data_IF_452427592573
#
_entry.id   IF_452427592573
#
_cell.length_a   1.000
_cell.length_b   1.000
_cell.length_c   1.000
_cell.angle_alpha   90.00
_cell.angle_beta   90.00
_cell.angle_gamma   90.00
#
_symmetry.space_group_name_H-M   'P 1'
#
loop_
_entity.id
_entity.type
_entity.pdbx_description
1 polymer ?
#
# COMPACT_ATOMS: atom_id res chain seq x y z
N UNK A 1 50.65 -22.35 12.07
CA UNK A 1 49.67 -21.36 12.57
C UNK A 1 48.39 -22.29 12.30
N UNK A 2 47.78 -22.43 13.37
CA UNK A 2 46.23 -23.18 13.89
C UNK A 2 45.28 -22.26 12.90
N UNK A 3 44.85 -22.58 12.07
CA UNK A 3 43.05 -21.83 11.21
C UNK A 3 42.25 -22.68 12.04
N UNK A 4 41.16 -22.17 12.89
CA UNK A 4 39.96 -22.16 13.21
C UNK A 4 38.93 -22.38 12.25
N UNK A 5 38.28 -23.59 12.34
CA UNK A 5 36.95 -23.44 11.24
C UNK A 5 35.91 -22.76 12.06
N UNK A 6 35.29 -22.01 11.31
CA UNK A 6 34.21 -20.79 12.05
C UNK A 6 32.99 -22.23 11.91
N UNK A 7 32.42 -22.72 12.97
CA UNK A 7 30.98 -23.59 12.98
C UNK A 7 29.79 -22.68 12.65
N UNK A 8 29.57 -21.79 13.53
CA UNK A 8 28.08 -20.88 13.12
C UNK A 8 29.02 -19.29 13.68
N UNK A 9 27.89 -18.60 13.47
CA UNK A 9 28.26 -16.85 13.92
C UNK A 9 26.41 -16.65 13.72
N UNK A 10 26.37 -16.01 15.73
CA UNK A 10 25.17 -16.03 15.98
C UNK A 10 24.18 -14.91 14.54
N UNK A 11 23.14 -15.20 14.04
CA UNK A 11 22.54 -14.00 13.79
C UNK A 11 22.40 -13.07 14.34
N UNK A 12 22.24 -11.90 14.68
CA UNK A 12 21.75 -10.89 15.20
C UNK A 12 20.37 -10.87 14.58
N UNK A 13 19.59 -11.10 15.44
CA UNK A 13 17.94 -11.10 15.34
C UNK A 13 17.08 -9.79 15.67
N UNK A 14 17.20 -8.62 14.63
CA UNK A 14 16.41 -7.66 14.99
C UNK A 14 14.67 -7.85 15.17
N UNK A 15 14.29 -8.18 16.04
CA UNK A 15 12.62 -8.02 16.57
C UNK A 15 12.10 -6.80 16.65
N UNK A 16 11.42 -6.65 15.66
CA UNK A 16 10.34 -5.05 15.85
C UNK A 16 8.98 -5.08 15.95
N UNK A 17 8.31 -4.21 17.03
CA UNK A 17 6.96 -4.99 17.62
C UNK A 17 6.23 -4.49 16.21
N UNK A 18 5.37 -5.16 15.38
CA UNK A 18 4.20 -4.95 14.63
C UNK A 18 3.71 -3.46 14.81
N UNK A 19 3.37 -2.84 14.13
CA UNK A 19 2.94 -1.26 13.65
C UNK A 19 1.56 -1.25 14.27
N UNK A 20 1.27 -0.32 15.51
CA UNK A 20 -0.50 0.05 15.68
C UNK A 20 -1.07 -0.06 14.36
N UNK A 21 -2.63 0.13 14.52
CA UNK A 21 -3.28 0.29 13.63
C UNK A 21 -3.45 1.62 12.75
N UNK A 22 -3.32 2.61 13.43
CA UNK A 22 -3.20 3.70 13.18
C UNK A 22 -1.26 4.29 12.89
N UNK A 23 -0.68 3.74 12.79
CA UNK A 23 0.62 4.07 12.57
C UNK A 23 0.75 3.13 11.45
N UNK A 24 0.41 1.95 10.78
CA UNK A 24 -0.19 1.68 9.47
C UNK A 24 -0.68 1.84 8.87
N UNK A 25 -1.58 2.71 8.89
CA UNK A 25 -2.57 3.71 8.08
C UNK A 25 -1.49 4.82 8.04
N UNK A 26 -0.52 5.61 8.49
CA UNK A 26 0.20 6.72 8.21
C UNK A 26 1.63 6.02 7.32
N UNK A 27 1.87 4.99 7.87
CA UNK A 27 3.10 4.05 7.21
C UNK A 27 2.65 4.07 5.32
N UNK A 28 1.16 3.22 5.10
CA UNK A 28 0.59 3.11 4.05
C UNK A 28 0.43 4.22 3.09
N UNK A 29 0.10 5.39 3.75
CA UNK A 29 0.02 6.74 3.03
C UNK A 29 1.41 7.76 3.17
N UNK A 30 2.49 7.33 3.57
CA UNK A 30 3.25 7.79 3.50
C UNK A 30 4.29 6.58 2.20
N UNK A 31 3.83 5.15 2.18
CA UNK A 31 4.74 4.51 1.10
C UNK A 31 3.72 4.71 -0.29
N UNK A 32 2.57 5.62 -0.44
CA UNK A 32 2.12 5.58 -1.78
C UNK A 32 2.93 7.17 -1.74
N UNK A 33 2.41 8.07 -1.34
CA UNK A 33 3.17 9.46 -1.11
C UNK A 33 4.60 9.42 -1.85
N UNK A 34 5.93 8.86 -0.61
CA UNK A 34 7.30 8.58 -1.31
C UNK A 34 7.32 7.92 -2.46
N UNK A 35 6.46 7.00 -2.52
CA UNK A 35 6.33 6.13 -4.24
C UNK A 35 6.13 7.31 -5.54
N UNK A 36 5.32 8.49 -5.00
CA UNK A 36 5.12 9.28 -6.11
C UNK A 36 4.44 9.00 -7.72
N UNK A 37 3.50 7.84 -7.44
CA UNK A 37 2.39 7.34 -8.18
C UNK A 37 1.91 6.57 -7.61
N UNK A 38 0.38 6.23 -7.76
CA UNK A 38 -0.42 4.90 -7.56
C UNK A 38 0.25 3.98 -7.39
N UNK A 39 -0.14 2.54 -6.83
CA UNK A 39 0.38 1.26 -6.39
C UNK A 39 -0.32 0.19 -6.28
N UNK A 40 -0.21 -0.58 -7.26
CA UNK A 40 -0.73 -1.89 -7.39
C UNK A 40 -1.03 -2.43 -5.64
N UNK A 41 -2.08 -3.34 -5.65
CA UNK A 41 -2.19 -4.03 -4.51
C UNK A 41 -0.79 -4.80 -4.35
N UNK A 42 -0.44 -5.78 -5.36
CA UNK A 42 0.93 -6.48 -5.44
C UNK A 42 2.00 -5.69 -5.04
N UNK A 43 2.39 -4.21 -5.20
CA UNK A 43 3.62 -3.53 -4.78
C UNK A 43 3.39 -3.08 -3.23
N UNK A 44 2.03 -3.09 -2.84
CA UNK A 44 1.62 -2.80 -1.33
C UNK A 44 1.81 -3.53 -0.58
N UNK A 45 1.72 -5.19 -0.79
CA UNK A 45 1.76 -6.15 -0.42
C UNK A 45 3.18 -6.85 -0.41
N UNK A 46 3.87 -6.43 -1.32
CA UNK A 46 5.26 -6.87 -1.52
C UNK A 46 6.33 -5.76 -0.17
N UNK A 47 5.55 -4.44 -0.64
CA UNK A 47 6.47 -3.78 0.90
C UNK A 47 5.80 -3.67 2.01
N UNK A 48 5.00 -4.61 2.17
CA UNK A 48 4.74 -4.56 3.60
C UNK A 48 4.83 -5.98 4.40
N UNK A 49 5.24 -6.75 3.26
CA UNK A 49 5.79 -8.09 3.87
C UNK A 49 6.49 -8.12 5.09
N UNK A 50 6.07 -8.87 6.13
CA UNK A 50 7.00 -9.10 7.17
C UNK A 50 6.11 -7.33 8.20
N UNK A 51 6.05 -6.83 7.53
CA UNK A 51 5.29 -5.34 8.70
C UNK A 51 3.92 -6.06 9.02
N UNK A 52 3.07 -5.68 7.95
CA UNK A 52 1.95 -6.55 8.18
C UNK A 52 1.38 -7.59 7.38
N UNK A 53 0.43 -8.55 8.41
CA UNK A 53 -0.35 -9.70 6.99
C UNK A 53 -1.42 -8.50 6.30
N UNK A 54 -1.63 -9.64 5.04
CA UNK A 54 -2.56 -9.18 3.72
C UNK A 54 -3.87 -8.92 4.49
N UNK A 55 -4.53 -9.25 5.16
CA UNK A 55 -5.87 -9.31 5.67
C UNK A 55 -5.61 -7.43 7.15
N UNK A 56 -4.63 -7.80 7.33
CA UNK A 56 -4.61 -6.11 8.16
C UNK A 56 -4.47 -5.12 7.30
N UNK A 57 -3.20 -5.01 6.47
CA UNK A 57 -3.13 -4.10 4.99
C UNK A 57 -4.42 -3.78 5.05
N UNK A 58 -5.28 -5.18 4.03
CA UNK A 58 -6.46 -4.81 3.28
C UNK A 58 -7.70 -4.53 4.50
N UNK A 59 -7.90 -4.52 5.84
CA UNK A 59 -8.97 -3.37 6.50
C UNK A 59 -8.45 -2.01 6.81
N UNK A 60 -7.27 -1.97 6.44
CA UNK A 60 -6.97 -0.69 6.74
C UNK A 60 -6.89 0.23 5.04
N UNK A 61 -6.82 -0.41 4.01
CA UNK A 61 -6.84 0.05 3.18
C UNK A 61 -8.28 0.43 2.77
N UNK A 62 -9.38 -0.49 3.18
CA UNK A 62 -10.57 -0.25 3.21
C UNK A 62 -11.24 0.84 3.72
N UNK A 63 -10.34 0.91 5.31
CA UNK A 63 -10.64 2.18 5.88
C UNK A 63 -10.26 3.41 5.49
N UNK A 64 -8.97 3.40 4.70
CA UNK A 64 -8.59 4.85 3.95
C UNK A 64 -9.21 5.17 2.95
N UNK A 65 -9.67 4.40 2.01
CA UNK A 65 -10.81 4.53 1.00
C UNK A 65 -12.01 4.87 1.17
N UNK A 66 -12.92 4.25 2.75
CA UNK A 66 -14.12 4.73 2.90
C UNK A 66 -14.13 5.89 3.54
N UNK A 67 -12.55 6.71 4.18
CA UNK A 67 -12.69 7.94 4.43
C UNK A 67 -11.86 9.37 3.33
N UNK A 68 -12.19 8.64 2.26
CA UNK A 68 -11.63 9.53 1.42
C UNK A 68 -10.06 9.93 1.22
N UNK A 69 -9.34 9.54 2.20
CA UNK A 69 -7.96 9.01 2.18
C UNK A 69 -7.11 8.42 1.05
N UNK A 70 -7.66 7.73 0.49
CA UNK A 70 -6.93 6.69 -0.20
C UNK A 70 -8.29 6.45 -1.70
N UNK A 71 -7.66 6.96 -2.82
CA UNK A 71 -8.63 6.98 -3.68
C UNK A 71 -8.15 4.94 -4.68
N UNK A 72 -9.40 4.48 -5.27
CA UNK A 72 -9.19 3.52 -5.65
C UNK A 72 -8.82 3.64 -7.16
N UNK A 73 -8.20 3.45 -8.32
CA UNK A 73 -8.08 4.07 -9.86
C UNK A 73 -8.51 2.65 -10.69
N UNK A 74 -9.08 3.05 -11.87
CA UNK A 74 -10.03 1.80 -12.41
C UNK A 74 -8.90 0.49 -13.01
N UNK A 75 -7.63 0.50 -12.80
CA UNK A 75 -6.93 -0.85 -12.81
C UNK A 75 -6.89 -1.52 -11.69
N UNK A 76 -7.51 -1.12 -10.51
CA UNK A 76 -7.10 -1.53 -9.17
C UNK A 76 -5.78 -0.90 -8.39
N UNK A 77 -5.39 -0.06 -8.90
CA UNK A 77 -4.28 0.63 -8.83
C UNK A 77 -4.53 1.80 -7.09
N UNK A 78 -3.90 2.12 -6.15
CA UNK A 78 -4.60 2.65 -5.15
C UNK A 78 -3.29 3.89 -4.87
N UNK A 79 -4.05 5.43 -4.56
CA UNK A 79 -3.28 6.47 -5.07
C UNK A 79 -4.04 7.34 -3.94
N UNK A 80 -3.34 8.57 -3.28
CA UNK A 80 -4.05 9.69 -2.78
C UNK A 80 -4.67 10.25 -3.53
N UNK A 81 -5.17 11.17 -3.02
CA UNK A 81 -6.42 11.84 -3.30
C UNK A 81 -5.50 12.83 -4.29
N UNK A 82 -5.75 13.65 -5.56
CA UNK A 82 -5.15 14.31 -6.42
C UNK A 82 -3.65 13.58 -7.15
N UNK A 83 -3.50 12.55 -6.88
CA UNK A 83 -2.27 11.55 -8.06
C UNK A 83 -3.39 11.27 -9.39
N UNK A 84 -4.75 11.01 -9.61
CA UNK A 84 -5.68 10.60 -10.48
C UNK A 84 -5.51 11.76 -11.46
N UNK A 85 -4.78 13.03 -11.17
CA UNK A 85 -4.66 13.80 -12.81
C UNK A 85 -3.49 12.93 -13.62
N UNK A 86 -2.40 12.81 -12.59
CA UNK A 86 -1.25 11.85 -13.94
C UNK A 86 -1.23 10.77 -13.58
N UNK A 87 -2.56 10.04 -13.77
CA UNK A 87 -3.03 8.50 -13.83
C UNK A 87 -3.45 8.45 -15.25
N UNK A 88 -2.51 7.53 -16.16
CA UNK A 88 -2.56 7.54 -17.34
C UNK A 88 -3.21 5.55 -17.05
N UNK A 89 -4.65 5.58 -17.55
CA UNK A 89 -4.77 3.98 -17.66
C UNK A 89 -4.69 2.95 -18.78
N UNK A 90 -4.31 1.89 -18.39
CA UNK A 90 -3.36 1.25 -19.69
C UNK A 90 -5.09 0.92 -20.47
N UNK A 91 -4.50 0.97 -22.14
CA UNK A 91 -5.82 0.00 -22.86
C UNK A 91 -6.45 -0.97 -22.41
N UNK A 92 -5.94 -1.66 -21.95
CA UNK A 92 -6.43 -3.27 -21.32
C UNK A 92 -7.47 -3.14 -20.34
N UNK A 93 -7.28 -1.79 -19.45
CA UNK A 93 -8.06 -1.82 -18.56
C UNK A 93 -9.53 -1.33 -18.41
N UNK A 94 -10.48 -2.74 -18.23
CA UNK A 94 -11.81 -2.32 -18.91
C UNK A 94 -12.12 -1.52 -17.01
N UNK A 95 -12.88 -0.23 -17.49
CA UNK A 95 -12.95 0.47 -16.28
C UNK A 95 -13.77 -0.58 -15.12
N UNK A 96 -13.09 -0.72 -14.16
CA UNK A 96 -13.69 -0.83 -12.96
C UNK A 96 -14.02 0.14 -11.94
N UNK A 97 -15.34 0.05 -11.67
CA UNK A 97 -16.02 1.44 -11.40
C UNK A 97 -15.30 2.15 -10.08
N UNK A 98 -14.63 3.65 -10.45
CA UNK A 98 -13.98 4.68 -9.27
C UNK A 98 -15.03 4.62 -8.37
N UNK A 99 -14.30 3.98 -7.14
CA UNK A 99 -15.51 4.05 -6.06
C UNK A 99 -14.54 4.72 -4.81
N UNK A 100 -14.90 5.98 -4.74
CA UNK A 100 -15.64 6.59 -3.53
C UNK A 100 -17.03 7.43 -3.27
N UNK A 101 -17.81 6.50 -3.00
CA UNK A 101 -19.16 7.28 -3.68
C UNK A 101 -19.79 8.60 -3.39
N UNK A 102 -19.41 9.65 -2.73
CA UNK A 102 -19.57 10.84 -2.81
C UNK A 102 -19.10 11.78 -3.79
N UNK A 103 -17.90 11.27 -4.69
CA UNK A 103 -17.57 12.52 -5.98
C UNK A 103 -18.18 11.92 -7.24
N UNK A 104 -18.50 10.25 -7.54
CA UNK A 104 -19.28 9.63 -8.17
C UNK A 104 -20.49 11.18 -8.69
N UNK A 105 -21.42 10.84 -7.63
CA UNK A 105 -22.52 11.41 -8.01
C UNK A 105 -22.38 13.03 -8.12
N UNK A 106 -21.67 13.38 -7.99
CA UNK A 106 -20.95 15.40 -8.08
C UNK A 106 -21.43 15.70 -9.18
N UNK A 107 -19.87 14.82 -10.38
CA UNK A 107 -19.32 14.83 -11.21
C UNK A 107 -20.08 14.30 -12.94
N UNK A 108 -20.67 13.47 -12.77
CA UNK A 108 -21.66 12.64 -13.83
C UNK A 108 -22.85 12.40 -12.97
N UNK A 109 -23.31 12.66 -12.53
CA UNK A 109 -25.27 12.27 -11.69
C UNK A 109 -25.38 13.85 -12.04
#
# INVERSE_FOLDING_TARGET
>A
MIRLKKLYEDLDIEVFKAPAEEELERLVKDTISNNGKPMSWKELRERFAGIAGEDRLRKVLIRLIERDEIIELPDGALALPGMEYSYIPKKSTKRVRPLVPSKFRARWG
#
